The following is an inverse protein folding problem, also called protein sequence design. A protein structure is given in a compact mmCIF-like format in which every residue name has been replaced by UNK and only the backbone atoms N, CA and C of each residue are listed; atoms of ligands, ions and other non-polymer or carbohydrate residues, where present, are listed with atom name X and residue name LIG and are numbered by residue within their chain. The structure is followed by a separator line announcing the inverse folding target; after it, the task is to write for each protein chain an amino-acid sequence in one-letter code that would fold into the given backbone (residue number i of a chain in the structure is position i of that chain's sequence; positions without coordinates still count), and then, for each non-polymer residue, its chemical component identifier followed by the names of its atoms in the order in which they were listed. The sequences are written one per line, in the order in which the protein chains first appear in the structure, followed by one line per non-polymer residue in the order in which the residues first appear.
data_IF_275525644990
#
_entry.id   IF_275525644990
#
_cell.length_a   1.000
_cell.length_b   1.000
_cell.length_c   1.000
_cell.angle_alpha   90.00
_cell.angle_beta   90.00
_cell.angle_gamma   90.00
#
_symmetry.space_group_name_H-M   'P 1'
#
loop_
_entity.id
_entity.type
_entity.pdbx_description
1 polymer ?
#
# COMPACT_ATOMS: atom_id res chain seq x y z
N UNK A 1 6.61 6.41 -22.39
CA UNK A 1 7.26 5.99 -24.14
C UNK A 1 6.95 4.80 -24.39
N UNK A 2 6.57 4.00 -23.43
CA UNK A 2 6.03 2.46 -23.80
C UNK A 2 4.35 2.17 -24.06
N UNK A 3 4.10 2.98 -22.86
CA UNK A 3 2.53 2.86 -23.18
C UNK A 3 2.07 3.46 -24.44
N UNK A 4 3.09 4.73 -24.90
CA UNK A 4 2.14 5.39 -26.08
C UNK A 4 2.99 4.54 -27.68
N UNK A 5 3.97 4.07 -27.74
CA UNK A 5 4.45 3.14 -28.74
C UNK A 5 3.88 1.73 -28.99
N UNK A 6 3.19 1.66 -27.58
CA UNK A 6 2.51 0.11 -27.84
C UNK A 6 0.99 0.57 -28.26
N UNK A 7 0.69 1.55 -27.76
CA UNK A 7 -0.96 1.89 -27.96
C UNK A 7 -0.82 2.04 -29.91
N UNK A 8 0.30 3.07 -30.33
CA UNK A 8 0.16 3.10 -31.45
C UNK A 8 0.20 2.02 -32.34
N UNK A 9 0.79 1.06 -32.01
CA UNK A 9 1.02 -0.45 -32.65
C UNK A 9 -0.68 -1.10 -32.51
N UNK A 10 -1.00 -0.86 -31.27
CA UNK A 10 -2.03 -1.76 -31.03
C UNK A 10 -3.36 -1.03 -30.58
N UNK A 11 -3.92 -0.32 -31.78
CA UNK A 11 -5.04 1.02 -31.43
C UNK A 11 -6.04 -0.18 -30.82
N UNK A 12 -6.78 -0.71 -31.25
CA UNK A 12 -7.88 -1.64 -30.97
C UNK A 12 -7.20 -2.68 -29.50
N UNK A 13 -6.65 -2.63 -29.44
CA UNK A 13 -6.40 -3.74 -28.13
C UNK A 13 -6.38 -3.17 -26.83
N UNK A 14 -7.45 -3.93 -26.26
CA UNK A 14 -7.39 -3.12 -24.38
C UNK A 14 -5.81 -3.42 -23.85
N UNK A 15 -5.61 -2.25 -23.37
CA UNK A 15 -4.43 -1.98 -22.47
C UNK A 15 -3.98 -3.26 -21.64
N UNK A 16 -3.16 -4.12 -21.46
CA UNK A 16 -3.01 -4.94 -20.32
C UNK A 16 -3.05 -4.40 -18.88
N UNK A 17 -3.93 -5.00 -18.10
CA UNK A 17 -3.93 -4.69 -16.90
C UNK A 17 -2.85 -4.46 -15.99
N UNK A 18 -1.76 -5.05 -16.10
CA UNK A 18 -0.66 -4.44 -15.66
C UNK A 18 0.15 -3.32 -15.96
N UNK A 19 0.28 -2.99 -17.21
CA UNK A 19 0.51 -1.72 -18.11
C UNK A 19 -0.30 -0.28 -17.18
N UNK A 20 -1.69 -0.62 -17.59
CA UNK A 20 -2.91 0.64 -17.24
C UNK A 20 -2.53 0.36 -15.54
N UNK A 21 -2.20 -0.98 -14.70
CA UNK A 21 -2.00 -0.13 -13.25
C UNK A 21 -0.63 0.59 -13.16
N UNK A 22 0.13 0.21 -13.94
CA UNK A 22 1.50 1.30 -13.91
C UNK A 22 1.64 2.37 -14.54
N UNK A 23 0.68 2.38 -15.36
CA UNK A 23 0.44 3.94 -15.68
C UNK A 23 -0.55 5.27 -14.59
N UNK A 24 -1.20 4.52 -14.38
CA UNK A 24 -1.85 5.07 -13.10
C UNK A 24 -1.45 5.54 -11.39
N UNK A 25 -0.30 4.09 -11.67
CA UNK A 25 0.52 4.57 -10.23
C UNK A 25 1.55 5.82 -10.77
N UNK A 26 2.20 5.79 -11.42
CA UNK A 26 3.18 6.74 -12.38
C UNK A 26 2.26 8.04 -12.57
N UNK A 27 1.38 7.96 -12.92
CA UNK A 27 0.26 9.80 -13.10
C UNK A 27 0.39 9.99 -11.49
N UNK A 28 -0.23 9.14 -11.00
CA UNK A 28 -0.17 9.76 -9.37
C UNK A 28 0.94 9.81 -8.86
N UNK A 29 2.16 9.30 -8.84
CA UNK A 29 3.59 10.08 -8.53
C UNK A 29 4.19 11.13 -8.79
N UNK A 30 3.90 11.35 -10.26
CA UNK A 30 4.06 12.58 -10.97
C UNK A 30 3.60 13.69 -10.48
N UNK A 31 1.87 13.21 -10.34
CA UNK A 31 1.51 14.84 -9.59
C UNK A 31 1.74 14.86 -8.29
N UNK A 32 2.19 13.58 -7.32
CA UNK A 32 2.20 13.80 -5.67
C UNK A 32 3.49 14.51 -5.93
N UNK A 33 4.53 14.20 -6.75
CA UNK A 33 6.09 14.67 -6.53
C UNK A 33 6.03 16.17 -6.83
N UNK A 34 4.94 16.97 -6.92
CA UNK A 34 4.94 18.71 -7.18
C UNK A 34 4.93 19.22 -5.50
N UNK A 35 4.20 18.54 -4.50
CA UNK A 35 4.85 19.19 -3.38
C UNK A 35 6.04 19.10 -2.83
N UNK A 36 6.83 17.91 -2.60
CA UNK A 36 7.86 17.73 -2.28
C UNK A 36 8.79 18.51 -3.32
N UNK A 37 8.92 18.35 -4.29
CA UNK A 37 9.51 19.33 -5.22
C UNK A 37 9.45 21.02 -4.85
N UNK A 38 8.30 21.82 -4.64
CA UNK A 38 8.09 22.68 -4.45
C UNK A 38 8.45 23.04 -2.67
N UNK A 39 8.36 22.11 -1.83
CA UNK A 39 8.70 22.28 -0.45
C UNK A 39 10.29 22.29 -0.62
N UNK A 40 11.09 21.48 -1.35
CA UNK A 40 12.62 21.37 -1.74
C UNK A 40 12.96 22.79 -2.45
N UNK A 41 12.26 23.10 -3.16
CA UNK A 41 13.27 24.07 -4.65
C UNK A 41 13.38 25.53 -3.74
N UNK A 42 11.78 26.06 -3.03
CA UNK A 42 11.58 27.10 -2.48
C UNK A 42 11.68 27.41 -1.20
N UNK A 43 11.92 26.14 0.03
CA UNK A 43 12.11 26.30 1.26
C UNK A 43 13.35 25.31 1.28
N UNK A 44 13.61 24.43 1.61
CA UNK A 44 14.75 23.77 1.81
C UNK A 44 15.73 23.97 1.75
N UNK A 45 15.92 23.91 0.23
CA UNK A 45 17.33 24.49 -0.47
C UNK A 45 18.01 25.45 -0.45
N UNK A 46 16.86 26.74 -0.97
CA UNK A 46 17.04 27.92 0.08
C UNK A 46 18.02 28.17 1.14
N UNK A 47 16.60 27.60 2.19
CA UNK A 47 17.48 27.26 3.84
C UNK A 47 18.64 26.88 4.06
N UNK A 48 18.58 26.06 2.63
CA UNK A 48 20.47 25.24 3.49
C UNK A 48 21.44 25.94 2.62
N UNK A 49 21.62 26.79 1.87
CA UNK A 49 22.15 27.58 0.91
C UNK A 49 22.33 29.05 1.91
N UNK A 50 21.41 29.07 2.69
CA UNK A 50 21.91 30.49 3.25
C UNK A 50 21.26 31.85 2.54
N UNK A 51 20.13 31.38 1.75
CA UNK A 51 20.10 32.01 1.12
C UNK A 51 18.51 33.12 1.77
N UNK A 52 18.27 32.18 2.73
CA UNK A 52 16.47 32.64 3.72
C UNK A 52 16.87 32.35 4.81
N UNK A 53 16.86 33.27 6.09
CA UNK A 53 16.88 33.10 7.34
C UNK A 53 16.17 31.86 8.05
N UNK A 54 14.91 30.97 7.66
CA UNK A 54 14.30 30.10 7.82
C UNK A 54 12.77 29.79 7.04
N UNK A 55 12.20 28.63 7.33
CA UNK A 55 10.96 28.04 6.36
C UNK A 55 10.05 27.80 7.71
N UNK A 56 8.83 27.83 7.05
CA UNK A 56 7.44 28.36 7.51
C UNK A 56 7.22 26.52 8.04
N UNK A 57 7.38 25.72 9.09
CA UNK A 57 7.29 24.40 9.46
C UNK A 57 5.70 23.84 8.80
N UNK A 58 4.82 24.88 9.10
CA UNK A 58 3.35 24.55 9.18
C UNK A 58 3.63 24.61 7.28
N UNK A 59 3.87 25.27 6.77
CA UNK A 59 3.75 24.79 5.17
C UNK A 59 4.75 24.08 4.63
N UNK A 60 5.65 24.17 5.36
CA UNK A 60 6.75 22.93 4.64
C UNK A 60 5.82 21.59 4.69
N UNK A 61 5.22 21.35 6.02
CA UNK A 61 4.38 19.65 6.25
C UNK A 61 3.06 19.74 5.40
N UNK A 62 2.78 20.81 5.12
CA UNK A 62 1.53 20.85 4.05
C UNK A 62 1.71 20.58 2.52
N UNK A 63 2.66 21.27 2.10
CA UNK A 63 4.02 20.37 0.58
C UNK A 63 4.40 18.88 0.67
N UNK A 64 4.87 18.81 1.85
CA UNK A 64 5.35 17.11 2.42
C UNK A 64 4.19 16.10 2.30
N UNK A 65 2.90 16.20 3.07
CA UNK A 65 1.59 15.71 3.40
C UNK A 65 1.42 15.60 1.70
N UNK A 66 1.19 16.93 1.38
CA UNK A 66 0.63 16.67 -0.33
C UNK A 66 1.33 15.14 -1.20
N UNK A 67 2.56 15.00 -0.81
CA UNK A 67 3.00 13.75 -2.04
C UNK A 67 3.35 12.65 -0.94
N UNK A 68 3.25 13.08 0.35
CA UNK A 68 3.46 11.90 1.53
C UNK A 68 2.67 10.67 1.45
N UNK A 69 1.31 10.86 1.43
CA UNK A 69 -0.05 10.21 1.67
C UNK A 69 -0.30 9.25 -0.08
N UNK A 70 -0.40 10.56 -1.19
CA UNK A 70 0.48 9.37 -2.70
C UNK A 70 1.87 8.46 -2.26
N UNK A 71 2.31 8.75 -1.87
CA UNK A 71 3.52 7.92 -2.18
C UNK A 71 3.48 6.47 -1.54
N UNK A 72 2.61 6.62 -0.54
CA UNK A 72 2.26 4.87 0.12
C UNK A 72 1.32 4.13 -0.88
N UNK A 73 0.60 5.00 -1.60
CA UNK A 73 -0.35 4.16 -2.44
C UNK A 73 0.69 4.10 -3.65
N UNK A 74 1.64 4.48 -4.02
CA UNK A 74 2.76 4.33 -5.42
C UNK A 74 3.18 2.99 -4.75
N UNK A 75 3.70 3.22 -3.63
CA UNK A 75 4.57 1.61 -2.97
C UNK A 75 3.39 0.90 -3.13
N UNK A 76 2.32 0.83 -2.59
CA UNK A 76 1.28 -0.40 -2.62
C UNK A 76 0.94 -0.81 -3.86
N UNK A 77 0.48 0.44 -4.86
CA UNK A 77 -0.48 -0.08 -6.08
C UNK A 77 0.34 -1.38 -7.16
N UNK A 78 1.55 -1.30 -6.93
CA UNK A 78 2.53 -2.59 -7.65
C UNK A 78 2.30 -4.10 -7.15
N UNK A 79 2.21 -3.98 -5.62
CA UNK A 79 1.25 -5.30 -4.86
C UNK A 79 0.03 -5.31 -5.86
N UNK A 80 -0.89 -4.48 -5.49
CA UNK A 80 -2.43 -4.50 -6.13
C UNK A 80 -2.40 -5.11 -7.46
N UNK A 81 -1.19 -4.65 -8.42
CA UNK A 81 -0.87 -5.61 -9.82
C UNK A 81 -0.94 -6.55 -9.64
N UNK A 82 0.16 -6.86 -8.94
CA UNK A 82 0.20 -8.09 -8.83
C UNK A 82 -0.44 -9.26 -8.36
N UNK A 83 -1.48 -8.72 -7.38
CA UNK A 83 -2.63 -9.65 -6.90
C UNK A 83 -3.62 -9.69 -7.93
N UNK A 84 -3.62 -9.06 -8.80
CA UNK A 84 -4.63 -8.37 -10.20
C UNK A 84 -4.45 -9.67 -11.11
N UNK A 85 -2.77 -9.11 -11.35
CA UNK A 85 -2.38 -10.19 -12.79
C UNK A 85 -1.58 -11.54 -12.62
N UNK A 86 -0.99 -11.38 -11.41
CA UNK A 86 -0.49 -12.61 -11.23
C UNK A 86 -0.86 -13.45 -10.48
N UNK A 87 -1.45 -13.39 -9.27
CA UNK A 87 -2.08 -14.58 -8.03
C UNK A 87 -3.44 -14.93 -8.75
N UNK A 88 -4.19 -14.33 -9.05
CA UNK A 88 -5.38 -15.57 -9.63
C UNK A 88 -4.80 -16.48 -10.86
N UNK A 89 -3.69 -16.02 -11.16
CA UNK A 89 -2.95 -17.45 -12.56
C UNK A 89 -2.33 -18.30 -11.95
N UNK A 90 -1.30 -17.94 -10.76
CA UNK A 90 -0.94 -19.23 -9.89
C UNK A 90 -1.28 -19.19 -9.02
N UNK A 91 -2.64 -19.02 -8.69
CA UNK A 91 -3.68 -19.99 -8.19
C UNK A 91 -3.89 -21.31 -9.59
N UNK A 92 -4.31 -21.00 -9.91
CA UNK A 92 -4.79 -22.17 -11.05
C UNK A 92 -6.27 -21.16 -11.50
N UNK A 93 -6.41 -20.02 -11.44
CA UNK A 93 -7.62 -19.32 -11.82
C UNK A 93 -7.44 -17.86 -12.86
N UNK A 94 -8.27 -17.43 -12.72
CA UNK A 94 -8.60 -16.03 -13.63
C UNK A 94 -9.05 -14.91 -12.93
N UNK A 95 -8.71 -13.62 -13.06
CA UNK A 95 -9.38 -12.87 -12.34
C UNK A 95 -10.71 -12.50 -12.52
N UNK A 96 -11.17 -12.14 -11.48
CA UNK A 96 -12.79 -12.31 -11.19
C UNK A 96 -13.26 -11.04 -12.12
N UNK A 97 -12.63 -10.03 -12.20
CA UNK A 97 -13.51 -8.53 -12.96
C UNK A 97 -12.35 -8.03 -13.36
N UNK A 98 -11.83 -7.60 -14.43
CA UNK A 98 -10.91 -6.89 -15.34
C UNK A 98 -11.64 -5.65 -15.00
N UNK A 99 -12.84 -4.98 -15.34
CA UNK A 99 -13.80 -4.34 -15.18
C UNK A 99 -13.31 -3.37 -13.67
N UNK A 100 -13.65 -3.99 -12.74
CA UNK A 100 -13.41 -3.50 -11.17
C UNK A 100 -12.03 -3.34 -10.54
N UNK A 101 -11.50 -4.38 -11.40
CA UNK A 101 -9.80 -3.72 -11.02
C UNK A 101 -9.32 -2.65 -11.69
N UNK A 102 -9.74 -1.98 -12.83
CA UNK A 102 -9.57 -0.76 -13.49
C UNK A 102 -10.03 0.03 -13.00
N UNK A 103 -11.68 -0.25 -12.55
CA UNK A 103 -12.11 0.96 -11.67
C UNK A 103 -11.98 1.60 -10.22
N UNK A 104 -11.21 0.73 -9.33
CA UNK A 104 -10.28 0.56 -8.52
C UNK A 104 -8.75 1.53 -8.21
N UNK A 105 -8.18 1.38 -9.49
CA UNK A 105 -7.28 1.96 -9.45
C UNK A 105 -7.83 3.14 -10.32
N UNK A 106 -8.34 3.67 -11.12
CA UNK A 106 -9.24 5.06 -11.24
C UNK A 106 -9.25 5.88 -9.60
N UNK A 107 -10.02 4.73 -8.85
CA UNK A 107 -10.63 5.85 -7.79
C UNK A 107 -9.47 5.84 -6.72
N UNK A 108 -8.38 5.03 -6.56
CA UNK A 108 -6.94 5.13 -6.03
C UNK A 108 -6.17 6.53 -6.91
N UNK A 109 -6.17 6.69 -8.12
CA UNK A 109 -5.86 8.05 -8.73
C UNK A 109 -6.69 9.43 -7.92
N UNK A 110 -7.77 9.46 -8.32
CA UNK A 110 -8.71 10.48 -8.09
C UNK A 110 -8.82 10.78 -6.32
N UNK A 111 -8.64 10.00 -5.57
CA UNK A 111 -8.79 10.03 -3.88
C UNK A 111 -7.81 9.76 -3.30
N UNK A 112 -6.48 9.01 -3.70
CA UNK A 112 -5.73 9.29 -2.84
C UNK A 112 -4.48 10.93 -3.14
N UNK A 113 -4.62 11.04 -4.10
CA UNK A 113 -3.91 12.58 -4.37
C UNK A 113 -4.27 13.41 -3.42
N UNK A 114 -5.74 13.73 -2.77
CA UNK A 114 -5.98 15.01 -2.09
C UNK A 114 -6.23 14.73 -0.75
N UNK A 115 -6.11 13.67 -0.64
CA UNK A 115 -6.29 12.95 1.17
C UNK A 115 -5.77 13.03 2.31
N UNK A 116 -4.16 14.23 1.50
CA UNK A 116 -2.10 13.69 2.54
C UNK A 116 -2.52 14.36 3.77
N UNK A 117 -3.66 16.04 3.68
CA UNK A 117 -4.03 16.72 4.99
C UNK A 117 -4.43 15.99 6.15
N UNK A 118 -4.74 14.62 6.03
CA UNK A 118 -5.40 13.95 6.97
C UNK A 118 -4.13 13.51 8.26
N UNK A 119 -2.64 13.52 7.67
CA UNK A 119 -1.60 13.51 8.72
C UNK A 119 -1.28 14.96 9.56
N UNK A 120 -2.34 16.10 9.13
CA UNK A 120 -2.25 17.15 10.04
C UNK A 120 -3.20 17.66 10.97
N UNK A 121 -4.12 15.93 11.22
CA UNK A 121 -5.40 16.48 11.91
C UNK A 121 -4.72 17.12 12.99
N UNK A 122 -3.97 17.11 14.04
CA UNK A 122 -3.75 17.90 15.06
C UNK A 122 -2.26 18.86 15.05
N UNK A 123 -2.02 19.67 13.48
CA UNK A 123 -1.44 20.60 14.10
C UNK A 123 -2.53 21.90 13.85
N UNK A 124 -1.07 22.66 14.35
CA UNK A 124 -2.12 23.99 15.08
C UNK A 124 -2.61 24.95 13.65
N UNK A 125 -3.61 25.48 13.27
CA UNK A 125 -3.85 26.39 12.54
C UNK A 125 -4.96 26.08 10.77
N UNK A 126 -4.63 24.38 11.25
CA UNK A 126 -5.54 23.70 9.96
C UNK A 126 -6.80 23.94 10.50
N UNK A 127 -7.62 24.21 9.35
CA UNK A 127 -9.10 24.75 9.46
C UNK A 127 -9.97 23.59 9.57
N UNK A 128 -11.07 23.28 10.55
CA UNK A 128 -12.12 22.41 10.49
C UNK A 128 -12.62 21.95 9.36
N UNK A 129 -13.13 22.71 8.46
CA UNK A 129 -13.32 22.11 7.08
C UNK A 129 -12.75 21.25 6.26
N UNK A 130 -11.49 21.88 6.32
CA UNK A 130 -10.21 20.61 5.65
C UNK A 130 -9.97 19.68 6.68
N UNK A 131 -9.85 19.99 7.61
CA UNK A 131 -10.06 18.32 8.41
C UNK A 131 -11.16 16.99 8.28
N UNK A 132 -12.23 18.15 8.00
CA UNK A 132 -13.41 17.22 7.94
C UNK A 132 -13.49 16.57 6.12
N UNK A 133 -13.22 17.43 5.51
CA UNK A 133 -12.90 16.91 3.61
C UNK A 133 -11.90 15.88 3.82
N UNK A 134 -10.70 15.73 4.93
CA UNK A 134 -9.69 14.94 4.16
C UNK A 134 -10.14 13.61 4.91
N UNK A 135 -11.31 13.70 6.12
CA UNK A 135 -11.71 12.93 6.93
C UNK A 135 -12.60 11.84 5.60
N UNK A 136 -13.49 12.64 5.53
CA UNK A 136 -14.38 12.06 4.38
C UNK A 136 -13.72 11.36 3.15
N UNK A 137 -12.71 12.24 2.82
CA UNK A 137 -12.08 11.51 1.36
C UNK A 137 -11.48 10.25 1.70
N UNK A 138 -10.66 10.14 3.00
CA UNK A 138 -9.97 9.09 3.61
C UNK A 138 -10.96 7.85 3.86
N UNK A 139 -12.22 8.28 4.31
CA UNK A 139 -12.85 6.71 4.20
C UNK A 139 -13.50 6.41 3.12
N UNK A 140 -13.49 7.26 1.75
CA UNK A 140 -13.56 7.22 0.34
C UNK A 140 -12.23 6.44 -0.29
N UNK A 141 -11.45 6.27 0.13
CA UNK A 141 -10.19 5.75 -0.28
C UNK A 141 -10.47 4.00 -0.13
N UNK A 142 -11.25 3.94 1.09
CA UNK A 142 -11.48 2.86 1.53
C UNK A 142 -12.00 1.91 0.87
N UNK A 143 -13.15 2.17 -0.14
CA UNK A 143 -13.93 1.52 -1.10
C UNK A 143 -13.25 1.13 -2.33
N UNK A 144 -12.10 1.85 -2.77
CA UNK A 144 -11.40 0.92 -4.00
C UNK A 144 -10.51 -0.30 -3.19
N UNK A 145 -10.43 0.03 -1.89
CA UNK A 145 -9.48 -1.26 -1.28
C UNK A 145 -10.40 -1.89 -1.00
N UNK A 146 -12.21 -2.02 -0.67
CA UNK A 146 -12.54 -3.25 -0.58
C UNK A 146 -13.15 -3.46 -2.01
N UNK A 147 -13.54 -3.11 -3.43
CA UNK A 147 -13.33 -3.33 -4.21
C UNK A 147 -11.73 -4.74 -4.79
N UNK A 148 -10.96 -3.99 -4.25
CA UNK A 148 -10.09 -5.08 -4.39
C UNK A 148 -9.76 -5.98 -3.63
N UNK A 149 -10.30 -6.41 -2.41
CA UNK A 149 -10.10 -7.46 -1.57
C UNK A 149 -11.25 -8.48 -2.46
N UNK A 150 -12.46 -7.78 -2.69
CA UNK A 150 -13.39 -8.72 -3.64
C UNK A 150 -13.61 -9.14 -4.39
N UNK A 151 -12.83 -8.54 -5.32
CA UNK A 151 -12.20 -8.94 -6.62
C UNK A 151 -10.89 -10.07 -6.15
N UNK A 152 -9.92 -9.94 -5.88
CA UNK A 152 -9.12 -10.88 -5.17
C UNK A 152 -9.25 -12.00 -4.64
N UNK A 153 -10.24 -11.82 -3.49
CA UNK A 153 -11.13 -13.24 -2.92
C UNK A 153 -11.63 -13.78 -4.14
N UNK A 154 -12.84 -13.14 -4.45
CA UNK A 154 -13.29 -14.26 -5.34
C UNK A 154 -12.83 -14.92 -6.92
N UNK A 155 -12.04 -14.33 -7.21
CA UNK A 155 -10.43 -14.47 -7.95
C UNK A 155 -9.65 -16.23 -7.30
N UNK A 156 -9.26 -15.77 -6.28
CA UNK A 156 -8.98 -16.76 -5.71
C UNK A 156 -9.86 -18.08 -5.14
N UNK A 157 -10.65 -17.84 -4.80
CA UNK A 157 -12.12 -18.90 -4.21
C UNK A 157 -12.50 -19.70 -5.60
N UNK A 158 -12.40 -18.47 -6.49
CA UNK A 158 -12.84 -19.79 -8.07
C UNK A 158 -11.64 -20.61 -8.15
N UNK A 159 -10.37 -20.03 -8.48
CA UNK A 159 -9.27 -20.93 -8.46
C UNK A 159 -8.91 -22.21 -7.52
N UNK A 160 -9.43 -22.21 -5.83
CA UNK A 160 -9.54 -23.04 -5.18
C UNK A 160 -10.42 -23.76 -5.50
N UNK A 161 -11.61 -23.76 -5.95
CA UNK A 161 -12.80 -24.44 -5.82
C UNK A 161 -12.27 -25.07 -7.37
N UNK A 162 -12.06 -24.59 -8.35
CA UNK A 162 -11.53 -25.74 -9.74
C UNK A 162 -10.15 -26.45 -9.04
N UNK A 163 -9.69 -26.66 -7.87
CA UNK A 163 -8.98 -27.16 -7.39
C UNK A 163 -9.52 -28.31 -6.44
N UNK A 164 -10.58 -28.17 -6.22
CA UNK A 164 -11.62 -29.14 -5.20
C UNK A 164 -11.90 -28.54 -3.71
N UNK A 165 -11.42 -27.06 -4.00
CA UNK A 165 -11.67 -26.70 -2.40
C UNK A 165 -12.82 -26.94 -2.38
N UNK A 166 -14.04 -26.96 -0.52
CA UNK A 166 -15.30 -27.16 -0.90
C UNK A 166 -15.85 -26.23 0.24
N UNK A 167 -16.54 -26.09 0.77
CA UNK A 167 -17.10 -25.08 2.04
C UNK A 167 -17.06 -23.71 2.01
N UNK A 168 -17.57 -23.00 2.76
CA UNK A 168 -17.54 -21.83 3.18
C UNK A 168 -15.90 -21.47 3.00
N UNK A 169 -14.91 -21.94 4.31
CA UNK A 169 -13.92 -21.43 4.12
C UNK A 169 -12.80 -22.68 3.83
N UNK A 170 -13.15 -23.66 3.60
CA UNK A 170 -12.13 -24.61 2.95
C UNK A 170 -11.80 -25.25 1.74
N UNK A 171 -12.06 -23.92 0.73
CA UNK A 171 -11.49 -23.59 -0.53
C UNK A 171 -10.02 -22.96 0.10
N UNK A 172 -9.72 -22.12 1.48
CA UNK A 172 -8.73 -21.53 1.35
C UNK A 172 -7.25 -22.50 1.67
N UNK A 173 -7.63 -23.80 1.76
CA UNK A 173 -6.74 -24.35 2.27
C UNK A 173 -6.38 -24.99 0.74
N UNK A 174 -7.32 -25.58 -0.43
CA UNK A 174 -6.96 -25.77 -1.62
C UNK A 174 -5.66 -24.56 -2.49
N UNK A 175 -5.63 -23.34 -1.64
CA UNK A 175 -4.71 -22.31 -2.49
C UNK A 175 -3.46 -23.06 -2.67
N UNK A 176 -2.13 -22.77 -3.11
CA UNK A 176 -1.40 -23.57 -3.72
C UNK A 176 -0.26 -23.46 -2.51
N UNK A 177 -0.20 -23.19 -1.21
CA UNK A 177 0.21 -22.49 -0.16
C UNK A 177 2.30 -22.88 -0.08
N UNK A 178 2.46 -24.01 -0.55
CA UNK A 178 3.54 -24.57 -0.90
C UNK A 178 4.11 -23.89 -2.44
N UNK A 179 4.16 -22.88 -2.71
CA UNK A 179 4.21 -22.06 -4.06
C UNK A 179 5.04 -20.91 -3.00
N UNK A 180 6.36 -20.44 -2.88
CA UNK A 180 7.15 -19.09 -2.54
C UNK A 180 5.85 -17.95 -3.06
N UNK A 181 5.90 -17.61 -4.00
CA UNK A 181 5.09 -16.47 -4.87
C UNK A 181 3.84 -15.67 -4.37
N UNK A 182 2.78 -17.40 -4.62
CA UNK A 182 1.72 -17.31 -4.00
C UNK A 182 1.42 -17.10 -2.49
N UNK A 183 1.98 -17.98 -1.75
CA UNK A 183 2.08 -17.67 -0.49
C UNK A 183 2.48 -16.68 0.28
N UNK A 184 3.39 -15.67 -0.43
CA UNK A 184 4.16 -14.15 -0.02
C UNK A 184 2.56 -13.50 -0.30
N UNK A 185 2.14 -13.68 -1.29
CA UNK A 185 1.08 -12.60 -1.99
C UNK A 185 -0.56 -12.60 -1.03
N UNK A 186 -0.26 -14.14 -0.51
CA UNK A 186 -1.40 -14.32 0.37
C UNK A 186 -1.54 -14.05 1.48
N UNK A 187 -0.23 -14.19 1.89
CA UNK A 187 -0.16 -13.26 3.16
C UNK A 187 0.17 -11.74 3.52
N UNK A 188 0.52 -10.95 2.05
CA UNK A 188 0.35 -9.85 2.18
C UNK A 188 -0.67 -9.74 2.48
N UNK A 189 -1.71 -9.63 1.47
CA UNK A 189 -3.35 -9.90 1.73
C UNK A 189 -3.73 -9.58 3.00
N UNK A 190 -3.44 -10.34 3.58
CA UNK A 190 -4.15 -10.70 5.25
C UNK A 190 -3.41 -9.38 5.80
N UNK A 191 -1.78 -9.28 5.82
CA UNK A 191 -1.35 -8.06 7.16
C UNK A 191 -2.02 -7.04 6.39
N UNK A 192 -2.17 -7.01 5.07
CA UNK A 192 -2.76 -5.18 4.35
C UNK A 192 -4.25 -5.51 5.21
N UNK A 193 -5.22 -5.99 5.10
CA UNK A 193 -6.63 -6.11 5.36
C UNK A 193 -6.65 -5.69 6.75
N UNK A 194 -5.66 -6.27 8.29
CA UNK A 194 -5.32 -5.67 9.22
C UNK A 194 -4.66 -4.15 8.96
N UNK A 195 -3.71 -3.73 8.32
CA UNK A 195 -3.23 -2.86 8.27
C UNK A 195 -4.67 -1.35 8.03
N UNK A 196 -5.24 -1.95 6.56
CA UNK A 196 -6.01 -1.28 5.75
C UNK A 196 -7.07 -0.74 7.49
N UNK A 197 -7.59 -2.15 8.30
CA UNK A 197 -8.35 -1.27 9.30
C UNK A 197 -7.77 -0.22 10.20
N UNK A 198 -6.09 -0.40 10.42
CA UNK A 198 -5.45 0.81 10.79
C UNK A 198 -5.75 1.49 10.34
N UNK A 199 -5.81 2.00 9.05
CA UNK A 199 -5.97 3.04 8.40
C UNK A 199 -7.26 4.16 8.74
N UNK A 200 -8.50 3.26 8.58
CA UNK A 200 -9.82 3.56 8.91
C UNK A 200 -10.04 4.26 10.43
N UNK A 201 -8.72 3.72 11.29
CA UNK A 201 -8.72 4.06 12.49
C UNK A 201 -7.66 5.26 12.78
N UNK A 202 -6.77 5.74 11.61
CA UNK A 202 -6.35 6.58 11.49
C UNK A 202 -7.19 7.81 11.35
N UNK A 203 -7.83 7.45 10.50
CA UNK A 203 -9.34 8.60 9.95
C UNK A 203 -10.03 8.92 10.56
N UNK A 204 -10.22 8.37 11.69
CA UNK A 204 -11.05 9.25 12.58
C UNK A 204 -10.47 10.18 13.61
N UNK A 205 -11.41 10.93 13.59
CA UNK A 205 -10.35 12.46 13.74
C UNK A 205 -10.20 12.33 15.24
N UNK A 206 -11.58 11.90 16.05
CA UNK A 206 -11.47 11.94 17.53
C UNK A 206 -10.31 10.85 18.26
N UNK A 207 -10.30 9.52 17.01
CA UNK A 207 -9.13 8.49 17.62
C UNK A 207 -7.93 8.91 17.44
N UNK A 208 -7.70 9.94 16.09
CA UNK A 208 -6.59 10.34 16.16
C UNK A 208 -5.95 11.43 16.66
N UNK A 209 -6.56 12.06 17.28
CA UNK A 209 -5.97 12.81 19.02
C UNK A 209 -5.89 11.92 19.64
N UNK A 210 -5.29 11.08 20.29
CA UNK A 210 -4.86 10.14 21.36
C UNK A 210 -3.63 9.57 20.61
N UNK A 211 -3.72 8.90 18.91
CA UNK A 211 -3.07 8.16 18.36
C UNK A 211 -1.55 8.92 17.82
N UNK A 212 -2.14 9.93 17.49
CA UNK A 212 -1.19 11.10 16.83
C UNK A 212 -0.22 11.22 17.10
N UNK A 213 1.32 10.79 16.20
CA UNK A 213 2.36 10.69 16.73
C UNK A 213 3.18 9.97 18.17
N UNK A 214 2.35 8.97 18.46
CA UNK A 214 2.34 7.73 18.83
C UNK A 214 3.41 6.55 18.36
N UNK A 215 3.66 5.66 18.58
CA UNK A 215 4.01 5.00 17.93
C UNK A 215 2.76 3.43 17.38
N UNK A 216 1.91 3.93 17.76
CA UNK A 216 0.63 3.40 17.42
C UNK A 216 0.85 3.42 15.51
N UNK A 217 1.05 4.75 14.81
CA UNK A 217 1.55 5.37 13.76
C UNK A 217 2.40 4.25 13.17
N UNK A 218 3.54 4.44 13.35
CA UNK A 218 4.58 2.86 12.87
C UNK A 218 3.87 1.42 12.82
N UNK A 219 3.46 1.22 13.91
CA UNK A 219 2.68 0.36 14.05
C UNK A 219 1.82 -0.24 12.70
N UNK A 220 0.64 0.90 12.25
CA UNK A 220 -0.22 0.58 10.90
C UNK A 220 1.12 0.93 9.86
N UNK A 221 2.03 1.32 9.41
CA UNK A 221 3.15 1.16 8.40
C UNK A 221 3.31 -0.45 8.77
N UNK A 222 4.08 -0.73 9.58
CA UNK A 222 4.42 -2.27 9.96
C UNK A 222 3.70 -2.92 9.16
N UNK A 223 2.21 -3.15 8.97
CA UNK A 223 1.28 -3.89 8.68
C UNK A 223 0.75 -3.51 6.85
N UNK A 224 0.81 -2.23 6.83
CA UNK A 224 1.07 -2.02 5.51
C UNK A 224 2.07 -1.84 4.86
N UNK A 225 3.01 -1.23 4.37
CA UNK A 225 3.90 -1.32 3.94
C UNK A 225 5.22 -1.54 4.19
N UNK A 226 5.73 -1.95 5.03
CA UNK A 226 6.59 -2.74 5.40
C UNK A 226 6.08 -4.50 5.43
N UNK A 227 5.24 -4.62 5.97
CA UNK A 227 4.37 -5.84 5.63
C UNK A 227 4.12 -6.02 4.03
N UNK A 228 2.35 -5.82 3.87
CA UNK A 228 1.91 -6.20 2.44
C UNK A 228 2.87 -6.38 1.35
N UNK A 229 3.61 -4.75 1.46
CA UNK A 229 4.25 -4.50 0.29
C UNK A 229 5.17 -5.31 -0.12
N UNK A 230 6.39 -6.10 1.15
CA UNK A 230 7.52 -6.20 0.99
C UNK A 230 6.96 -7.50 0.74
N UNK A 231 6.04 -8.09 1.16
CA UNK A 231 5.95 -9.66 1.24
C UNK A 231 5.64 -9.83 -0.27
N UNK A 232 4.61 -8.70 -0.80
CA UNK A 232 4.10 -9.04 -1.99
C UNK A 232 5.02 -8.59 -3.14
N UNK A 233 6.55 -8.08 -2.78
CA UNK A 233 7.59 -7.97 -3.97
C UNK A 233 8.33 -9.16 -3.36
N UNK A 234 8.72 -9.75 -2.54
CA UNK A 234 8.89 -11.08 -2.18
C UNK A 234 8.00 -11.97 -3.24
N UNK A 235 7.06 -11.58 -3.18
CA UNK A 235 6.63 -12.89 -3.74
C UNK A 235 6.55 -12.75 -5.56
N UNK A 236 6.73 -11.69 -5.89
CA UNK A 236 6.91 -11.22 -7.59
C UNK A 236 8.21 -11.72 -7.69
N UNK A 237 9.36 -11.37 -6.38
CA UNK A 237 11.11 -11.94 -6.72
C UNK A 237 10.79 -13.31 -6.94
N UNK A 238 10.36 -14.09 -6.15
CA UNK A 238 10.34 -15.50 -6.17
C UNK A 238 9.75 -16.27 -7.58
N UNK A 239 9.18 -15.60 -8.60
CA UNK A 239 8.39 -15.68 -10.02
C UNK A 239 9.48 -15.26 -10.91
N UNK A 240 9.79 -13.89 -10.70
CA UNK A 240 10.30 -12.71 -11.56
C UNK A 240 11.60 -13.31 -12.26
N UNK A 241 12.73 -13.74 -11.21
CA UNK A 241 14.07 -13.48 -10.84
C UNK A 241 14.67 -15.27 -11.64
N UNK A 242 13.39 -16.07 -10.88
CA UNK A 242 13.58 -17.67 -11.79
C UNK A 242 12.95 -17.51 -13.25
N UNK A 243 12.41 -16.96 -13.56
CA UNK A 243 11.82 -16.34 -14.79
C UNK A 243 12.95 -15.84 -15.79
N UNK A 244 13.09 -14.64 -15.54
CA UNK A 244 14.47 -13.73 -15.67
C UNK A 244 15.46 -14.71 -16.15
N UNK A 245 15.87 -15.26 -15.11
CA UNK A 245 17.75 -15.53 -15.33
C UNK A 245 17.32 -17.31 -15.99
N UNK A 246 16.60 -17.91 -16.18
CA UNK A 246 16.14 -19.55 -16.88
C UNK A 246 16.54 -20.09 -15.33
N UNK A 247 17.08 -20.02 -14.35
CA UNK A 247 17.54 -20.69 -12.63
C UNK A 247 16.15 -20.77 -12.15
N UNK A 248 16.42 -22.08 -11.65
CA UNK A 248 15.03 -22.41 -10.49
C UNK A 248 15.65 -21.96 -9.36
N UNK A 249 14.66 -21.42 -8.11
CA UNK A 249 15.14 -21.65 -6.61
C UNK A 249 15.90 -22.59 -5.97
N UNK A 250 17.10 -21.94 -5.18
CA UNK A 250 17.49 -23.07 -4.35
C UNK A 250 16.77 -24.02 -4.03
N UNK A 251 16.16 -23.34 -2.74
CA UNK A 251 14.96 -24.26 -2.49
C UNK A 251 13.89 -23.72 -1.98
N UNK A 252 12.46 -24.08 -2.55
CA UNK A 252 11.44 -23.10 -2.49
C UNK A 252 10.66 -23.61 -1.38
N UNK A 253 10.77 -24.27 -0.62
CA UNK A 253 10.40 -24.84 1.25
C UNK A 253 11.26 -23.47 1.71
N UNK A 254 12.62 -23.15 1.97
CA UNK A 254 12.88 -22.40 2.79
C UNK A 254 12.61 -20.89 2.07
N UNK A 255 11.92 -20.67 0.95
CA UNK A 255 11.10 -19.32 0.51
C UNK A 255 9.90 -19.28 1.21
N UNK A 256 9.18 -20.49 1.39
CA UNK A 256 8.11 -20.05 1.73
C UNK A 256 8.29 -20.13 3.48
N UNK A 257 9.52 -20.91 3.69
CA UNK A 257 9.67 -20.53 5.46
C UNK A 257 9.91 -19.68 5.75
N UNK A 258 10.59 -18.35 4.69
CA UNK A 258 11.14 -16.77 4.84
C UNK A 258 9.58 -16.17 4.71
N UNK A 259 8.97 -16.32 3.75
CA UNK A 259 7.62 -15.32 3.96
C UNK A 259 6.30 -15.70 5.56
N UNK A 260 6.75 -17.00 6.25
CA UNK A 260 5.80 -17.53 7.23
C UNK A 260 6.74 -16.55 8.39
N UNK A 261 8.22 -16.33 8.58
CA UNK A 261 8.71 -15.97 9.52
C UNK A 261 8.53 -14.26 9.24
N UNK A 262 8.61 -13.56 7.66
CA UNK A 262 7.99 -12.31 8.16
C UNK A 262 6.98 -12.13 8.36
N UNK A 263 6.31 -12.65 8.24
CA UNK A 263 4.09 -12.73 8.30
C UNK A 263 4.46 -12.77 9.66
N UNK A 264 4.99 -13.51 10.67
CA UNK A 264 4.72 -13.77 11.82
C UNK A 264 5.66 -12.36 12.88
N UNK A 265 6.92 -12.30 12.15
CA UNK A 265 7.80 -11.34 13.01
C UNK A 265 7.30 -10.15 13.10
N UNK A 266 6.20 -9.65 11.92
CA UNK A 266 6.03 -8.14 11.15
C UNK A 266 4.46 -8.11 12.17
N UNK A 267 3.86 -9.21 12.47
CA UNK A 267 2.74 -8.96 12.90
C UNK A 267 2.81 -8.71 14.65
N UNK A 268 3.96 -9.81 15.20
CA UNK A 268 4.17 -9.34 16.37
C UNK A 268 4.82 -7.86 16.83
N UNK A 269 5.66 -7.49 15.94
CA UNK A 269 6.47 -6.06 16.11
C UNK A 269 5.45 -5.10 15.61
N UNK A 270 4.22 -5.24 14.64
CA UNK A 270 3.35 -4.31 14.81
C UNK A 270 2.46 -4.31 16.05
N UNK A 271 1.13 -5.05 16.30
CA UNK A 271 0.92 -4.99 17.35
C UNK A 271 1.13 -4.94 18.65
N UNK A 272 2.97 -5.34 18.88
CA UNK A 272 3.90 -4.17 20.10
C UNK A 272 3.69 -2.61 20.06
N UNK A 273 3.94 -2.76 18.42
CA UNK A 273 3.95 -1.04 18.25
C UNK A 273 2.37 -0.02 18.44
N UNK A 274 1.25 -0.76 18.35
CA UNK A 274 -0.14 -0.79 18.79
C UNK A 274 -0.08 -0.52 19.69
N UNK A 275 0.06 -1.69 20.42
CA UNK A 275 0.09 -1.53 21.99
C UNK A 275 0.55 -0.15 23.02
N UNK A 276 1.43 -0.40 22.46
CA UNK A 276 2.46 0.95 23.53
C UNK A 276 1.94 2.40 22.67
N UNK A 277 1.82 2.34 21.62
CA UNK A 277 1.25 3.35 20.73
C UNK A 277 0.19 3.94 21.96
N UNK A 278 -0.92 3.22 21.88
CA UNK A 278 -2.26 2.81 22.95
C UNK A 278 -1.88 3.63 24.44
N UNK A 279 -0.73 3.48 24.63
CA UNK A 279 -0.30 3.45 26.31
C UNK A 279 0.48 5.33 26.27
N UNK A 280 0.24 5.62 25.34
CA UNK A 280 0.85 7.28 24.86
C UNK A 280 2.50 6.72 24.61
N UNK A 281 3.36 5.74 24.33
CA UNK A 281 4.42 5.99 23.65
C UNK A 281 4.80 6.69 22.07
N UNK A 282 5.81 8.28 22.28
CA UNK A 282 5.84 8.48 21.32
C UNK A 282 6.39 8.08 20.23
N UNK A 283 6.77 8.12 19.05
CA UNK A 283 7.27 7.70 17.90
C UNK A 283 8.70 8.99 17.75
N UNK A 284 9.39 8.75 16.82
CA UNK A 284 10.82 9.56 16.84
C UNK A 284 11.47 9.71 17.87
N UNK A 285 11.21 8.67 18.97
CA UNK A 285 12.32 9.41 20.43
C UNK A 285 13.71 8.66 20.08
N UNK A 286 14.29 9.43 20.63
CA UNK A 286 16.09 9.74 20.50
C UNK A 286 16.67 8.33 21.30
N UNK A 287 17.30 7.59 21.29
CA UNK A 287 17.65 6.38 22.06
C UNK A 287 18.52 6.99 23.67
N UNK A 288 17.64 6.41 24.78
CA UNK A 288 18.15 7.13 26.02
C UNK A 288 16.89 8.15 26.42
N UNK A 289 15.84 8.48 25.55
CA UNK A 289 14.18 9.41 26.27
C UNK A 289 13.37 8.15 25.84
N UNK A 290 13.44 7.22 26.20
CA UNK A 290 12.06 5.79 26.41
C UNK A 290 11.95 6.50 27.98
N UNK A 291 10.34 6.83 28.23
CA UNK A 291 10.18 6.46 29.37
C UNK A 291 10.48 4.91 30.26
#
# INVERSE_FOLDING_TARGET
FTYYAWRKENPDVRTPLMSFGSLITMVMWQIATLGVAIEILTMLLPWSLGLIEGTDPQLARTYFWFTGHPLVYFWLLPAYISWYAMLPKQAGGKLFSDALARFAFWLFLVLSVPLGFHHQYVDPGVPSAWKTLHAVLTYAVFFPSMLTAFTVIASLERAARNRGGKGLLGWIRALPWGDPSVAAQLLAGILFFFGGIGGITNASYNINLVIHNTTWVPGHFHLTVASAVTLSFMGISYWLLPYLTGRKLWNPKWAVVQTWVWFVGMLIFSNAMHVVGLLGAPRRTPLGQAP
#
